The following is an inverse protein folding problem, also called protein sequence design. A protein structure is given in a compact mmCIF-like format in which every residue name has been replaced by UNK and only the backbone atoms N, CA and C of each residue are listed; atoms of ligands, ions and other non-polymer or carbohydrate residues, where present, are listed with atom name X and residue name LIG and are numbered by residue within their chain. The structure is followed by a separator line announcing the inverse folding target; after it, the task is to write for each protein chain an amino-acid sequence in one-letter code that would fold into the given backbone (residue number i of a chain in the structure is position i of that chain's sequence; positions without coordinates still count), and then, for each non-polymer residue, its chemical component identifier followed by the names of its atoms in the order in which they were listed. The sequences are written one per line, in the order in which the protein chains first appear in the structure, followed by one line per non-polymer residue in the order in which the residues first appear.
data_IF_077543499936
#
_entry.id   IF_077543499936
#
_cell.length_a   1.000
_cell.length_b   1.000
_cell.length_c   1.000
_cell.angle_alpha   90.00
_cell.angle_beta   90.00
_cell.angle_gamma   90.00
#
_symmetry.space_group_name_H-M   'P 1'
#
loop_
_entity.id
_entity.type
_entity.pdbx_description
1 polymer ?
#
# COMPACT_ATOMS: atom_id res chain seq x y z
N UNK A 1 53.08 -22.98 -26.64
CA UNK A 1 52.81 -22.83 -25.01
C UNK A 1 53.06 -21.64 -24.66
N UNK A 2 53.50 -20.64 -25.20
CA UNK A 2 53.28 -19.44 -24.64
C UNK A 2 52.30 -18.31 -24.24
N UNK A 3 51.19 -18.46 -25.42
CA UNK A 3 49.65 -17.52 -25.51
C UNK A 3 48.89 -18.15 -24.05
N UNK A 4 48.75 -19.38 -23.44
CA UNK A 4 48.24 -19.98 -22.51
C UNK A 4 48.88 -19.33 -21.60
N UNK A 5 49.92 -19.66 -20.97
CA UNK A 5 50.98 -18.93 -20.05
C UNK A 5 50.40 -17.43 -20.14
N UNK A 6 50.16 -16.57 -20.91
CA UNK A 6 50.58 -15.29 -21.34
C UNK A 6 48.84 -14.83 -20.45
N UNK A 7 47.37 -15.87 -21.30
CA UNK A 7 46.21 -15.34 -20.53
C UNK A 7 46.28 -16.05 -19.13
N UNK A 8 46.70 -17.21 -18.36
CA UNK A 8 46.67 -17.38 -17.16
C UNK A 8 47.58 -16.47 -16.39
N UNK A 9 48.75 -15.52 -16.62
CA UNK A 9 48.95 -14.71 -15.66
C UNK A 9 48.58 -13.33 -15.82
N UNK A 10 48.09 -13.27 -17.12
CA UNK A 10 46.62 -11.80 -17.01
C UNK A 10 45.16 -12.54 -16.13
N UNK A 11 44.72 -13.36 -16.17
CA UNK A 11 43.48 -13.76 -15.09
C UNK A 11 44.46 -13.51 -13.80
N UNK A 12 45.37 -14.02 -13.36
CA UNK A 12 45.78 -14.22 -12.04
C UNK A 12 46.03 -12.52 -11.53
N UNK A 13 46.87 -11.51 -12.72
CA UNK A 13 47.23 -10.14 -12.16
C UNK A 13 45.71 -9.38 -12.23
N UNK A 14 44.61 -9.68 -12.69
CA UNK A 14 43.29 -9.08 -12.74
C UNK A 14 42.93 -9.80 -11.16
N UNK A 15 43.01 -10.74 -10.94
CA UNK A 15 42.40 -11.45 -10.03
C UNK A 15 42.71 -11.23 -8.91
N UNK A 16 44.28 -10.69 -8.35
CA UNK A 16 44.91 -10.27 -7.49
C UNK A 16 44.76 -8.78 -7.22
N UNK A 17 44.59 -8.06 -8.32
CA UNK A 17 44.19 -6.06 -8.55
C UNK A 17 42.74 -6.19 -8.06
N UNK A 18 41.84 -7.36 -8.30
CA UNK A 18 40.33 -7.16 -7.51
C UNK A 18 40.30 -7.35 -6.00
N UNK A 19 41.19 -8.63 -5.77
CA UNK A 19 41.08 -9.24 -4.74
C UNK A 19 42.26 -7.68 -3.37
N UNK A 20 42.55 -7.28 -4.22
CA UNK A 20 43.28 -6.13 -3.10
C UNK A 20 41.98 -4.92 -2.77
N UNK A 21 41.59 -4.36 -4.20
CA UNK A 21 40.51 -3.38 -4.32
C UNK A 21 38.94 -3.95 -3.50
N UNK A 22 38.67 -4.50 -3.43
CA UNK A 22 37.80 -5.62 -2.94
C UNK A 22 37.77 -5.79 -0.97
N UNK A 23 38.95 -5.20 -0.56
CA UNK A 23 39.23 -4.92 0.74
C UNK A 23 38.58 -4.09 1.74
N UNK A 24 37.62 -2.97 1.10
CA UNK A 24 36.90 -1.81 1.76
C UNK A 24 35.57 -2.10 1.92
N UNK A 25 35.03 -2.01 3.02
CA UNK A 25 33.34 -1.89 3.54
C UNK A 25 32.86 -1.70 2.17
N UNK A 26 32.02 -2.35 1.87
CA UNK A 26 31.03 -2.25 0.55
C UNK A 26 29.63 -1.21 1.54
N UNK A 27 29.63 -0.40 0.72
CA UNK A 27 28.52 0.66 1.13
C UNK A 27 27.42 0.00 0.86
N UNK A 28 26.91 -0.53 1.40
CA UNK A 28 25.50 -1.52 1.35
C UNK A 28 24.62 -0.13 1.49
N UNK A 29 24.02 0.37 0.58
CA UNK A 29 22.73 1.39 0.80
C UNK A 29 21.80 1.43 1.95
N UNK A 30 21.86 2.09 2.66
CA UNK A 30 20.81 2.42 3.74
C UNK A 30 19.68 1.70 3.88
N UNK A 31 19.95 0.17 4.65
CA UNK A 31 18.50 -0.88 4.51
C UNK A 31 17.77 -0.01 5.01
N UNK A 32 16.27 0.75 4.47
CA UNK A 32 15.53 1.37 4.88
C UNK A 32 14.85 0.49 6.61
N UNK A 33 14.78 1.22 7.55
CA UNK A 33 14.97 0.62 8.70
C UNK A 33 13.89 -0.55 9.01
N UNK A 34 14.63 -1.61 10.00
CA UNK A 34 14.02 -2.85 9.91
C UNK A 34 12.24 -2.84 10.76
N UNK A 35 11.48 -2.97 9.51
CA UNK A 35 10.08 -3.24 9.42
C UNK A 35 9.62 -3.54 10.95
N UNK A 36 9.07 -2.87 12.00
CA UNK A 36 8.89 -3.81 13.81
C UNK A 36 7.81 -5.00 13.21
N UNK A 37 7.99 -5.74 14.04
CA UNK A 37 7.58 -6.80 13.98
C UNK A 37 6.10 -6.90 14.65
N UNK A 38 6.11 -5.44 15.07
CA UNK A 38 4.33 -4.80 15.78
C UNK A 38 4.04 -4.41 14.14
N UNK A 39 4.47 -3.82 13.09
CA UNK A 39 3.89 -3.23 12.20
C UNK A 39 3.13 -4.65 11.39
N UNK A 40 3.82 -5.67 11.33
CA UNK A 40 3.97 -7.05 10.44
C UNK A 40 2.26 -7.22 10.77
N UNK A 41 2.83 -7.37 12.68
CA UNK A 41 1.61 -8.00 13.39
C UNK A 41 0.53 -7.15 13.35
N UNK A 42 0.27 -6.03 12.87
CA UNK A 42 -0.65 -5.01 12.95
C UNK A 42 -1.80 -5.05 11.26
N UNK A 43 -0.72 -5.50 10.39
CA UNK A 43 -1.50 -6.07 9.50
C UNK A 43 -2.63 -6.76 9.03
N UNK A 44 -4.21 -6.14 9.78
CA UNK A 44 -5.01 -7.37 9.45
C UNK A 44 -5.97 -6.24 8.61
N UNK A 45 -6.29 -7.02 7.41
CA UNK A 45 -7.09 -6.30 6.47
C UNK A 45 -8.46 -6.42 6.75
N UNK A 46 -8.95 -6.24 7.85
CA UNK A 46 -10.23 -6.27 8.38
C UNK A 46 -10.83 -4.75 8.20
N UNK A 47 -12.15 -4.84 7.31
CA UNK A 47 -12.69 -3.34 7.23
C UNK A 47 -12.08 -3.09 6.19
N UNK A 48 -11.36 -3.30 5.40
CA UNK A 48 -10.78 -2.68 4.40
C UNK A 48 -11.06 -2.60 3.12
N UNK A 49 -11.19 -1.67 2.78
CA UNK A 49 -11.21 -1.08 1.31
C UNK A 49 -9.89 -0.62 0.51
N UNK A 50 -9.44 -1.82 -0.74
CA UNK A 50 -8.44 -1.63 -1.38
C UNK A 50 -8.71 -1.06 -2.61
N UNK A 51 -8.16 0.12 -3.33
CA UNK A 51 -8.10 0.85 -4.50
C UNK A 51 -6.71 0.06 -5.09
N UNK A 52 -6.56 -0.32 -5.97
CA UNK A 52 -5.43 -1.05 -6.68
C UNK A 52 -5.48 -0.48 -8.04
N UNK A 53 -4.44 0.02 -8.52
CA UNK A 53 -4.31 0.49 -10.27
C UNK A 53 -2.72 0.73 -10.74
N UNK A 54 -2.85 0.72 -12.11
CA UNK A 54 -1.09 0.84 -12.51
C UNK A 54 -0.68 1.95 -12.51
N UNK A 55 -1.33 2.91 -11.94
CA UNK A 55 -0.89 4.12 -11.71
C UNK A 55 -1.63 5.37 -11.46
N UNK A 56 -1.20 6.20 -10.12
CA UNK A 56 -2.18 7.02 -9.46
C UNK A 56 -3.06 8.15 -10.65
N UNK A 57 -2.37 8.36 -11.70
CA UNK A 57 -2.72 9.57 -12.99
C UNK A 57 -3.77 8.37 -13.74
N UNK A 58 -4.00 7.00 -13.58
CA UNK A 58 -4.58 6.52 -14.87
C UNK A 58 -6.08 6.82 -14.41
N UNK A 59 -7.16 6.93 -15.55
CA UNK A 59 -8.57 7.35 -15.79
C UNK A 59 -9.20 6.30 -14.62
N UNK A 60 -9.52 5.12 -14.93
CA UNK A 60 -9.79 4.48 -13.76
C UNK A 60 -9.77 5.20 -12.23
N UNK A 61 -8.35 5.60 -11.75
CA UNK A 61 -8.16 5.85 -10.44
C UNK A 61 -8.46 6.90 -9.93
N UNK A 62 -8.49 7.81 -11.09
CA UNK A 62 -8.93 9.60 -10.87
C UNK A 62 -10.33 9.38 -10.67
N UNK A 63 -10.95 8.91 -11.48
CA UNK A 63 -12.38 8.78 -11.32
C UNK A 63 -12.84 7.99 -9.51
N UNK A 64 -12.05 6.45 -9.56
CA UNK A 64 -12.72 6.22 -7.96
C UNK A 64 -12.36 7.12 -6.88
N UNK A 65 -11.52 7.66 -7.10
CA UNK A 65 -11.00 8.47 -5.59
C UNK A 65 -12.29 9.75 -5.86
N UNK A 66 -12.84 10.48 -7.08
CA UNK A 66 -13.25 11.26 -6.65
C UNK A 66 -15.10 11.01 -6.73
N UNK A 67 -15.29 9.32 -7.36
CA UNK A 67 -16.19 8.48 -6.60
C UNK A 67 -16.18 8.07 -4.97
N UNK A 68 -15.17 8.52 -4.55
CA UNK A 68 -15.25 8.09 -3.16
C UNK A 68 -15.27 9.47 -2.24
N UNK A 69 -14.42 10.32 -2.91
CA UNK A 69 -14.78 11.70 -1.93
C UNK A 69 -15.92 12.32 -1.12
N UNK A 70 -17.24 12.35 -1.52
CA UNK A 70 -17.98 12.53 -1.20
C UNK A 70 -18.63 11.20 0.19
N UNK A 71 -18.28 10.01 0.36
CA UNK A 71 -18.31 9.50 1.13
C UNK A 71 -17.07 9.03 2.37
N UNK A 72 -16.24 10.15 2.93
CA UNK A 72 -15.40 10.16 3.63
C UNK A 72 -15.90 10.21 4.65
N UNK A 73 -17.13 10.54 4.94
CA UNK A 73 -17.86 11.00 6.26
C UNK A 73 -18.56 9.64 6.74
N UNK A 74 -18.74 8.68 5.48
CA UNK A 74 -19.39 7.30 5.96
C UNK A 74 -18.16 6.10 6.22
N UNK A 75 -16.96 6.39 5.35
CA UNK A 75 -15.89 5.67 5.75
C UNK A 75 -15.14 5.99 7.40
N UNK A 76 -15.34 7.13 7.78
CA UNK A 76 -14.80 7.27 8.85
C UNK A 76 -16.25 6.67 9.98
N UNK A 77 -16.89 6.87 9.89
CA UNK A 77 -18.14 6.61 10.89
C UNK A 77 -18.43 4.62 10.70
N UNK A 78 -18.38 4.24 9.75
CA UNK A 78 -17.79 2.49 9.80
C UNK A 78 -16.48 2.11 10.27
N UNK A 79 -15.72 2.75 10.26
CA UNK A 79 -14.22 2.32 10.80
C UNK A 79 -13.63 1.70 9.52
N UNK A 80 -13.67 2.50 8.16
CA UNK A 80 -13.10 1.46 7.15
C UNK A 80 -11.97 2.44 6.44
N UNK A 81 -11.17 1.24 6.85
CA UNK A 81 -9.62 1.40 5.88
C UNK A 81 -9.48 1.71 4.43
N UNK A 82 -9.18 2.52 4.26
CA UNK A 82 -8.96 2.49 2.46
C UNK A 82 -7.18 2.48 2.39
N UNK A 83 -7.23 0.98 1.76
CA UNK A 83 -5.66 1.54 1.05
C UNK A 83 -5.51 1.09 -0.19
N UNK A 84 -4.73 2.31 -1.07
CA UNK A 84 -4.36 2.63 -1.82
C UNK A 84 -2.95 2.21 -2.38
N UNK A 85 -3.24 1.42 -3.39
CA UNK A 85 -2.08 0.85 -4.39
C UNK A 85 -1.71 1.27 -5.51
N UNK A 86 -0.73 2.21 -5.89
CA UNK A 86 -0.87 2.35 -7.08
C UNK A 86 0.79 2.34 -8.12
N UNK A 87 0.75 1.16 -8.86
CA UNK A 87 1.92 0.26 -9.23
C UNK A 87 2.88 -0.01 -7.99
N UNK A 88 4.47 0.46 -8.54
CA UNK A 88 4.97 0.62 -8.09
C UNK A 88 5.10 1.76 -6.67
N UNK A 89 4.08 2.80 -6.85
CA UNK A 89 4.22 3.65 -5.73
C UNK A 89 3.96 3.61 -4.52
N UNK A 90 4.59 4.01 -3.37
CA UNK A 90 4.38 3.90 -2.18
C UNK A 90 2.66 3.59 -1.73
N UNK A 91 2.58 2.45 -1.00
CA UNK A 91 0.93 2.36 -0.74
C UNK A 91 0.50 3.32 0.72
N UNK A 92 -1.13 3.80 0.28
CA UNK A 92 -1.45 4.39 1.01
C UNK A 92 -2.38 3.99 2.20
N UNK A 93 -2.13 4.58 3.80
CA UNK A 93 -3.64 3.96 4.45
C UNK A 93 -4.06 5.59 4.57
N UNK A 94 -5.91 5.37 4.48
CA UNK A 94 -6.38 6.26 4.18
C UNK A 94 -5.74 8.23 3.79
N UNK A 95 -5.31 8.00 3.21
CA UNK A 95 -3.82 9.03 2.63
C UNK A 95 -2.41 9.27 3.01
N UNK A 96 -2.06 8.57 4.01
CA UNK A 96 -1.13 8.20 4.98
C UNK A 96 0.31 7.42 3.98
N UNK A 97 1.25 7.99 3.89
CA UNK A 97 2.21 6.42 3.17
C UNK A 97 2.21 5.53 4.18
N UNK A 98 2.77 4.23 4.10
CA UNK A 98 2.33 2.85 4.01
C UNK A 98 4.04 2.46 3.83
N UNK A 99 4.88 2.83 4.34
CA UNK A 99 6.60 2.52 3.72
C UNK A 99 7.08 0.91 4.40
N UNK A 100 6.40 0.60 5.37
CA UNK A 100 6.79 -0.92 5.56
C UNK A 100 5.83 -2.22 4.49
N UNK A 101 4.62 -1.57 3.75
CA UNK A 101 3.84 -2.10 3.05
C UNK A 101 4.64 -2.46 1.67
N UNK A 102 4.90 -3.45 1.16
CA UNK A 102 5.48 -3.93 0.03
C UNK A 102 4.56 -3.67 -1.42
N UNK A 103 3.88 -2.79 -2.47
CA UNK A 103 3.27 -2.84 -2.80
C UNK A 103 2.84 -3.73 -3.83
N UNK A 104 3.81 -4.71 -4.45
CA UNK A 104 3.76 -5.29 -5.45
C UNK A 104 3.36 -6.62 -4.70
N UNK A 105 4.23 -6.80 -3.72
CA UNK A 105 3.22 -7.97 -3.13
C UNK A 105 2.33 -8.20 -2.91
N UNK A 106 1.63 -7.17 -1.88
CA UNK A 106 -0.04 -7.17 -2.23
C UNK A 106 -0.66 -6.93 -3.17
N UNK A 107 -0.19 -6.68 -4.96
CA UNK A 107 -0.58 -6.81 -5.42
C UNK A 107 -1.17 -8.10 -5.82
N UNK A 108 0.23 -8.90 -5.70
CA UNK A 108 0.02 -10.47 -6.11
C UNK A 108 -0.43 -11.40 -5.06
N UNK A 109 -0.60 -10.79 -3.60
CA UNK A 109 -1.42 -11.74 -2.16
C UNK A 109 -2.83 -11.42 -3.12
N UNK A 110 -3.63 -9.85 -3.76
CA UNK A 110 -4.73 -9.79 -4.13
C UNK A 110 -5.18 -10.65 -5.52
N UNK A 111 -4.00 -11.01 -6.37
CA UNK A 111 -4.58 -11.02 -7.56
C UNK A 111 -4.17 -10.23 -8.35
N UNK A 112 -3.68 -8.83 -8.04
CA UNK A 112 -4.30 -8.15 -8.68
C UNK A 112 -2.81 -6.98 -9.43
N UNK A 113 -2.58 -7.93 -9.86
CA UNK A 113 -1.22 -7.77 -10.56
C UNK A 113 -1.28 -6.46 -11.60
N UNK A 114 -2.03 -7.05 -12.38
CA UNK A 114 -2.23 -6.05 -13.88
C UNK A 114 -4.05 -5.27 -14.06
N UNK A 115 -4.03 -4.04 -13.70
CA UNK A 115 -5.18 -3.11 -14.02
C UNK A 115 -5.73 -2.54 -12.97
N UNK A 116 -7.11 -2.11 -12.89
CA UNK A 116 -7.64 -1.40 -11.67
C UNK A 116 -8.80 -2.48 -11.06
N UNK A 117 -8.43 -2.23 -9.54
CA UNK A 117 -9.26 -3.08 -8.60
C UNK A 117 -9.55 -2.01 -7.64
N UNK A 118 -11.48 -2.42 -7.43
CA UNK A 118 -11.63 -2.29 -6.10
C UNK A 118 -11.82 -3.45 -5.43
N UNK A 119 -11.76 -3.62 -4.09
CA UNK A 119 -11.89 -4.95 -3.47
C UNK A 119 -12.22 -4.64 -1.78
N UNK A 120 -13.36 -4.83 -1.62
CA UNK A 120 -13.91 -4.59 -0.18
C UNK A 120 -13.56 -6.14 1.04
N UNK A 121 -13.01 -5.86 1.75
CA UNK A 121 -12.42 -7.37 2.83
C UNK A 121 -13.65 -6.74 4.10
N UNK A 122 -13.89 -7.67 4.75
CA UNK A 122 -14.88 -7.78 6.24
C UNK A 122 -14.22 -7.36 7.27
N UNK A 123 -14.75 -7.45 8.37
CA UNK A 123 -14.50 -7.75 9.41
C UNK A 123 -13.63 -9.42 9.91
N UNK A 124 -14.27 -10.17 9.30
CA UNK A 124 -13.83 -11.48 9.17
C UNK A 124 -12.71 -11.74 8.50
N UNK A 125 -12.06 -10.44 8.10
CA UNK A 125 -10.79 -10.68 6.50
C UNK A 125 -11.42 -11.13 5.44
N UNK A 126 -12.91 -11.58 5.06
CA UNK A 126 -13.27 -12.09 3.57
C UNK A 126 -13.20 -10.98 2.75
N UNK A 127 -13.22 -11.74 1.59
CA UNK A 127 -13.20 -10.89 0.37
C UNK A 127 -14.59 -10.77 -0.01
N UNK A 128 -15.51 -9.59 0.12
CA UNK A 128 -16.92 -9.27 0.11
C UNK A 128 -17.45 -9.10 -1.12
N UNK A 129 -16.78 -8.06 -1.71
CA UNK A 129 -16.80 -7.95 -3.43
C UNK A 129 -15.64 -7.95 -3.80
N UNK A 130 -14.90 -8.06 -5.71
CA UNK A 130 -14.11 -7.62 -6.20
C UNK A 130 -14.78 -6.69 -7.51
N UNK A 131 -14.36 -5.71 -8.01
CA UNK A 131 -14.67 -5.19 -8.98
C UNK A 131 -13.50 -4.47 -9.91
N UNK A 132 -13.36 -4.97 -11.33
CA UNK A 132 -12.38 -4.09 -12.12
C UNK A 132 -12.38 -2.89 -12.90
N UNK A 133 -13.49 -2.45 -12.09
CA UNK A 133 -14.12 -1.08 -12.55
C UNK A 133 -14.66 0.00 -11.68
N UNK A 134 -14.50 1.22 -11.93
CA UNK A 134 -14.70 2.37 -10.95
C UNK A 134 -15.80 2.28 -9.87
N UNK A 135 -16.28 2.09 -9.07
CA UNK A 135 -17.64 2.27 -8.60
C UNK A 135 -17.97 3.23 -7.46
N UNK A 136 -19.38 3.61 -7.82
CA UNK A 136 -19.65 4.57 -6.84
C UNK A 136 -20.02 4.14 -4.96
N UNK A 137 -19.56 5.43 -4.45
CA UNK A 137 -19.46 4.66 -2.83
C UNK A 137 -20.71 3.84 -2.47
N UNK A 138 -22.20 4.74 -2.47
CA UNK A 138 -23.40 4.40 -2.88
C UNK A 138 -23.50 2.36 -2.75
N UNK A 139 -22.79 2.01 -3.82
CA UNK A 139 -22.53 0.55 -4.24
C UNK A 139 -21.32 0.02 -3.51
N UNK A 140 -20.72 0.71 -3.22
CA UNK A 140 -19.89 0.28 -2.24
C UNK A 140 -19.76 -0.28 -1.14
N UNK A 141 -20.86 0.61 -0.43
CA UNK A 141 -21.09 0.35 1.16
C UNK A 141 -22.26 -0.53 1.00
N UNK A 142 -23.34 -0.61 0.09
CA UNK A 142 -24.32 -1.59 0.28
C UNK A 142 -24.04 -3.02 -0.31
N UNK A 143 -23.02 -3.04 -0.86
CA UNK A 143 -22.47 -4.49 -1.25
C UNK A 143 -21.46 -4.86 -0.06
N UNK A 144 -21.21 -4.06 0.62
CA UNK A 144 -20.40 -4.16 1.83
C UNK A 144 -21.13 -4.55 3.30
N UNK A 145 -22.27 -4.14 2.93
CA UNK A 145 -23.76 -4.23 4.29
C UNK A 145 -23.32 -3.36 4.67
N UNK A 146 -22.61 -2.60 4.61
CA UNK A 146 -22.62 -1.64 5.77
C UNK A 146 -23.71 -0.14 5.47
N UNK A 147 -24.21 0.22 7.17
CA UNK A 147 -25.48 1.01 6.66
C UNK A 147 -25.55 2.65 6.25
N UNK A 148 -25.78 3.09 5.29
CA UNK A 148 -26.38 3.91 4.05
C UNK A 148 -27.31 5.18 4.52
N UNK A 149 -27.94 4.74 5.76
CA UNK A 149 -28.67 5.02 6.65
C UNK A 149 -28.39 6.88 6.97
N UNK A 150 -28.85 7.86 6.51
CA UNK A 150 -27.97 9.30 7.11
C UNK A 150 -28.58 9.45 8.43
N UNK A 151 -27.25 9.78 9.09
CA UNK A 151 -27.38 9.78 10.59
C UNK A 151 -28.55 10.06 11.55
N UNK A 152 -29.01 8.96 12.43
CA UNK A 152 -29.86 8.87 13.21
C UNK A 152 -29.09 9.63 14.49
N UNK A 153 -28.96 10.47 14.56
CA UNK A 153 -28.46 11.36 16.08
C UNK A 153 -27.16 10.68 17.03
N UNK A 154 -25.94 10.14 16.59
CA UNK A 154 -25.00 9.55 17.38
C UNK A 154 -25.11 10.68 18.53
N UNK A 155 -25.42 10.06 19.73
CA UNK A 155 -25.43 10.88 21.01
C UNK A 155 -24.20 11.58 21.42
N UNK A 156 -24.39 12.54 21.75
CA UNK A 156 -23.07 13.71 22.08
C UNK A 156 -22.07 12.99 22.79
N UNK A 157 -21.02 12.36 22.79
CA UNK A 157 -19.67 12.15 23.11
C UNK A 157 -19.03 13.36 23.09
N UNK A 158 -19.08 14.31 24.24
CA UNK A 158 -18.21 15.73 23.97
C UNK A 158 -16.78 14.86 23.74
N UNK A 159 -16.12 14.78 22.43
CA UNK A 159 -14.72 14.76 21.70
C UNK A 159 -13.95 15.60 22.75
N UNK A 160 -12.98 15.39 23.46
CA UNK A 160 -11.88 16.54 23.47
C UNK A 160 -10.75 17.20 22.62
N UNK A 161 -11.26 16.33 21.45
CA UNK A 161 -10.32 16.83 20.15
C UNK A 161 -10.96 18.08 19.35
N UNK A 162 -12.29 18.21 19.53
CA UNK A 162 -12.99 19.56 19.00
C UNK A 162 -12.97 20.55 19.78
N UNK A 163 -12.41 20.53 20.96
CA UNK A 163 -12.10 22.04 21.69
C UNK A 163 -9.93 22.15 21.05
N UNK A 164 -9.68 21.29 20.95
CA UNK A 164 -8.52 21.74 20.85
C UNK A 164 -8.52 22.29 19.16
N UNK A 165 -9.24 21.97 18.19
CA UNK A 165 -9.42 22.19 17.06
C UNK A 165 -9.90 23.58 16.81
N UNK A 166 -10.80 24.27 17.92
CA UNK A 166 -10.97 25.37 17.81
C UNK A 166 -10.75 26.53 18.44
N UNK A 167 -9.50 26.25 18.88
CA UNK A 167 -8.24 27.00 19.41
C UNK A 167 -7.28 27.76 18.89
N UNK A 168 -7.43 27.12 17.60
CA UNK A 168 -6.59 27.23 16.73
C UNK A 168 -6.94 27.77 15.47
#
# INVERSE_FOLDING_TARGET
MGLTLFFVGLCVAFGGIAAMLARGPIDLPEIPRPISAEDIRRFSPRNTLFIIGPTADHAACRLQRRLLKPAIPLVIREDVKVIEIYGDATARLNGDPLSWLDPALLRHAMDAEDGFYVIFVDDRGRTVFRSEHPMVATDIFARAGLDIAPARSASQRKSTVLNKLRAA
#
